data_IF_481108779504
#
_entry.id   IF_481108779504
#
_cell.length_a   1.000
_cell.length_b   1.000
_cell.length_c   1.000
_cell.angle_alpha   90.00
_cell.angle_beta   90.00
_cell.angle_gamma   90.00
#
_symmetry.space_group_name_H-M   'P 1'
#
loop_
_entity.id
_entity.type
_entity.pdbx_description
1 polymer ?
#
# COMPACT_ATOMS: atom_id res chain seq x y z
N UNK A 1 -27.93 15.03 -7.88
CA UNK A 1 -26.80 15.19 -6.87
C UNK A 1 -25.72 15.44 -8.23
N UNK A 2 -24.82 15.98 -8.15
CA UNK A 2 -23.96 16.05 -9.25
C UNK A 2 -22.78 15.07 -9.42
N UNK A 3 -22.57 13.60 -10.10
CA UNK A 3 -21.62 12.93 -10.02
C UNK A 3 -20.47 13.49 -10.01
N UNK A 4 -19.47 13.04 -9.41
CA UNK A 4 -18.21 13.49 -9.00
C UNK A 4 -17.25 12.58 -10.28
N UNK A 5 -17.11 13.92 -11.46
CA UNK A 5 -16.59 13.59 -12.54
C UNK A 5 -14.89 13.11 -12.46
N UNK A 6 -14.53 12.19 -12.33
CA UNK A 6 -13.07 12.37 -13.04
C UNK A 6 -12.15 12.80 -14.26
N UNK A 7 -11.40 13.41 -13.23
CA UNK A 7 -10.33 13.96 -15.22
C UNK A 7 -10.32 12.95 -15.76
N UNK A 8 -10.34 13.02 -17.07
CA UNK A 8 -10.37 11.91 -17.80
C UNK A 8 -8.84 11.33 -18.23
N UNK A 9 -7.13 12.07 -18.09
CA UNK A 9 -6.08 12.35 -18.04
C UNK A 9 -5.97 11.04 -16.69
N UNK A 10 -6.38 11.03 -15.67
CA UNK A 10 -6.28 10.99 -14.72
C UNK A 10 -6.88 9.60 -14.54
N UNK A 11 -8.40 8.98 -15.05
CA UNK A 11 -8.84 8.05 -15.30
C UNK A 11 -8.39 7.03 -16.14
N UNK A 12 -8.07 7.24 -16.96
CA UNK A 12 -7.02 6.96 -18.43
C UNK A 12 -5.81 5.93 -17.27
N UNK A 13 -4.92 7.23 -16.54
CA UNK A 13 -3.45 6.77 -16.20
C UNK A 13 -4.06 5.37 -14.98
N UNK A 14 -4.90 5.99 -13.73
CA UNK A 14 -5.30 4.90 -13.02
C UNK A 14 -6.21 3.53 -13.35
N UNK A 15 -6.64 3.64 -14.33
CA UNK A 15 -7.21 1.86 -15.00
C UNK A 15 -6.20 1.31 -15.64
N UNK A 16 -5.12 2.01 -16.04
CA UNK A 16 -3.70 0.84 -16.69
C UNK A 16 -3.18 0.57 -15.81
N UNK A 17 -2.83 -0.52 -15.77
CA UNK A 17 -1.31 -1.22 -15.37
C UNK A 17 0.20 -0.51 -14.99
N UNK A 18 0.37 -0.24 -13.88
CA UNK A 18 1.88 -0.14 -13.75
C UNK A 18 2.56 -1.46 -14.03
N UNK A 19 4.39 -0.96 -13.93
CA UNK A 19 4.61 -2.00 -13.79
C UNK A 19 4.77 -2.96 -12.55
N UNK A 20 4.49 -2.74 -11.72
CA UNK A 20 4.02 -3.32 -10.24
C UNK A 20 3.01 -4.12 -10.43
N UNK A 21 1.95 -3.19 -11.14
CA UNK A 21 0.73 -3.88 -10.99
C UNK A 21 0.27 -4.82 -11.77
N UNK A 22 0.92 -5.07 -12.92
CA UNK A 22 0.85 -6.17 -14.40
C UNK A 22 1.37 -7.12 -14.35
N UNK A 23 -0.08 -8.54 -14.29
CA UNK A 23 0.31 -9.72 -13.97
C UNK A 23 1.05 -10.49 -15.32
N UNK A 24 1.38 -9.69 -16.34
CA UNK A 24 2.55 -10.11 -17.18
C UNK A 24 1.55 -11.42 -18.07
N UNK A 25 2.89 -12.24 -17.96
CA UNK A 25 2.73 -13.45 -18.37
C UNK A 25 1.40 -14.23 -17.69
N UNK A 26 0.81 -14.28 -16.65
CA UNK A 26 -0.31 -14.79 -16.02
C UNK A 26 -1.40 -13.77 -16.02
N UNK A 27 -1.70 -12.51 -16.82
CA UNK A 27 -3.00 -12.15 -17.19
C UNK A 27 -3.65 -12.82 -17.64
N UNK A 28 -3.92 -14.01 -18.49
CA UNK A 28 -4.64 -15.24 -18.39
C UNK A 28 -5.99 -15.73 -17.35
N UNK A 29 -4.68 -15.76 -16.12
CA UNK A 29 -5.49 -16.04 -15.16
C UNK A 29 -7.10 -15.19 -14.73
N UNK A 30 -6.46 -14.18 -15.10
CA UNK A 30 -8.11 -13.02 -14.55
C UNK A 30 -9.27 -13.36 -15.39
N UNK A 31 -8.91 -13.82 -15.99
CA UNK A 31 -10.52 -14.13 -17.15
C UNK A 31 -11.99 -14.62 -16.05
N UNK A 32 -11.48 -15.28 -15.10
CA UNK A 32 -12.81 -15.78 -14.67
C UNK A 32 -12.65 -14.61 -13.15
N UNK A 33 -12.04 -13.38 -13.09
CA UNK A 33 -12.29 -12.73 -12.11
C UNK A 33 -13.97 -12.07 -12.01
N UNK A 34 -14.30 -11.41 -10.78
CA UNK A 34 -16.08 -11.09 -10.53
C UNK A 34 -15.75 -9.59 -11.31
N UNK A 35 -16.43 -9.13 -11.63
CA UNK A 35 -16.66 -7.35 -11.98
C UNK A 35 -16.80 -6.52 -10.66
N UNK A 36 -17.49 -7.22 -9.57
CA UNK A 36 -17.91 -6.51 -8.07
C UNK A 36 -16.39 -5.86 -7.63
N UNK A 37 -16.23 -4.86 -7.05
CA UNK A 37 -14.89 -3.87 -6.35
C UNK A 37 -15.18 -5.63 -5.04
N UNK A 38 -16.03 -5.47 -3.76
CA UNK A 38 -15.70 -6.17 -2.87
C UNK A 38 -15.41 -7.60 -2.84
N UNK A 39 -16.25 -8.52 -4.27
CA UNK A 39 -15.76 -9.47 -4.32
C UNK A 39 -14.22 -9.55 -5.03
N UNK A 40 -13.74 -8.69 -5.99
CA UNK A 40 -12.09 -8.45 -6.08
C UNK A 40 -11.39 -8.27 -4.73
N UNK A 41 -11.94 -7.75 -3.98
CA UNK A 41 -10.99 -7.73 -2.86
C UNK A 41 -11.01 -8.84 -1.98
N UNK A 42 -12.14 -9.66 -1.65
CA UNK A 42 -12.24 -10.85 -1.13
C UNK A 42 -11.48 -12.05 -1.86
N UNK A 43 -11.40 -11.65 -3.35
CA UNK A 43 -10.39 -12.68 -4.19
C UNK A 43 -8.88 -12.43 -3.46
N UNK A 44 -8.35 -10.54 -3.72
CA UNK A 44 -6.85 -10.55 -3.17
C UNK A 44 -6.77 -11.31 -1.67
N UNK A 45 -7.20 -10.56 -0.60
CA UNK A 45 -7.70 -11.56 0.55
C UNK A 45 -7.43 -12.75 0.68
N UNK A 46 -7.71 -13.52 -0.26
CA UNK A 46 -7.88 -15.43 -0.31
C UNK A 46 -6.49 -15.79 -0.58
N UNK A 47 -5.73 -14.95 -1.98
CA UNK A 47 -4.60 -15.31 -2.13
C UNK A 47 -3.36 -14.95 -1.47
N UNK A 48 -3.26 -13.92 -0.48
CA UNK A 48 -2.46 -13.36 0.32
C UNK A 48 -2.61 -13.46 2.10
N UNK A 49 -1.65 -13.78 2.90
CA UNK A 49 -1.89 -13.46 4.17
C UNK A 49 -1.19 -12.81 4.65
N UNK A 50 -1.29 -11.69 5.84
CA UNK A 50 -0.07 -10.89 6.61
C UNK A 50 0.72 -11.84 7.13
N UNK A 51 1.96 -11.14 7.32
CA UNK A 51 3.12 -12.02 7.95
C UNK A 51 2.93 -12.10 9.33
N UNK A 52 2.22 -11.32 9.94
CA UNK A 52 1.78 -11.61 11.19
C UNK A 52 0.08 -12.02 11.66
N UNK A 53 -0.22 -12.60 11.02
CA UNK A 53 -1.27 -13.21 10.67
C UNK A 53 -1.39 -14.62 10.79
N UNK A 54 -0.03 -15.44 11.19
CA UNK A 54 -0.18 -16.83 11.56
C UNK A 54 -0.87 -17.28 12.20
N UNK A 55 -0.89 -16.73 13.93
CA UNK A 55 -1.67 -17.31 14.81
C UNK A 55 -3.10 -16.71 14.49
N UNK A 56 -3.59 -16.15 13.73
CA UNK A 56 -4.97 -15.70 13.92
C UNK A 56 -5.69 -16.95 12.60
N UNK A 57 -4.73 -16.96 11.69
CA UNK A 57 -4.90 -18.39 10.88
C UNK A 57 -4.45 -19.28 11.15
N UNK A 58 -4.28 -20.06 12.77
CA UNK A 58 -3.82 -21.31 13.06
C UNK A 58 -2.83 -21.83 12.26
N UNK A 59 -1.74 -21.04 11.60
CA UNK A 59 -0.80 -21.46 10.76
C UNK A 59 0.66 -20.91 11.43
N UNK A 60 1.28 -21.68 11.36
CA UNK A 60 3.17 -21.25 12.04
C UNK A 60 3.49 -21.15 10.20
N UNK A 61 3.78 -19.60 10.11
CA UNK A 61 4.30 -19.18 8.51
C UNK A 61 5.72 -19.71 8.72
N UNK A 62 6.30 -20.85 7.84
CA UNK A 62 7.55 -20.80 7.80
C UNK A 62 8.82 -19.73 7.34
N UNK A 63 9.96 -19.67 8.06
CA UNK A 63 11.18 -18.80 8.14
C UNK A 63 11.64 -18.41 6.73
N UNK A 64 11.75 -19.45 5.58
CA UNK A 64 12.26 -19.61 4.33
C UNK A 64 11.06 -18.48 3.57
N UNK A 65 9.55 -18.83 4.22
CA UNK A 65 8.40 -17.63 3.66
C UNK A 65 8.77 -16.34 3.71
N UNK A 66 8.62 -16.19 5.09
CA UNK A 66 8.92 -14.72 5.24
C UNK A 66 10.05 -13.79 5.07
N UNK A 67 10.91 -14.62 4.57
CA UNK A 67 12.46 -14.04 4.04
C UNK A 67 12.27 -13.65 2.43
N UNK A 68 11.65 -14.85 1.87
CA UNK A 68 11.41 -14.93 0.07
C UNK A 68 10.42 -14.30 -0.63
N UNK A 69 9.12 -14.26 0.48
CA UNK A 69 8.03 -13.23 -0.01
C UNK A 69 8.30 -11.89 0.22
N UNK A 70 8.79 -11.41 0.94
CA UNK A 70 8.80 -10.57 1.81
C UNK A 70 9.38 -9.41 0.54
N UNK A 71 10.39 -10.31 -0.12
CA UNK A 71 11.07 -9.26 -1.43
C UNK A 71 10.45 -9.42 -2.21
N UNK A 72 9.08 -9.22 -3.27
CA UNK A 72 8.26 -10.13 -3.78
C UNK A 72 7.79 -8.06 -4.01
N UNK A 73 8.01 -7.90 -5.24
CA UNK A 73 7.50 -6.48 -5.66
C UNK A 73 6.21 -6.38 -6.36
N UNK A 74 6.23 -7.78 -7.70
CA UNK A 74 5.50 -7.48 -8.57
C UNK A 74 4.53 -8.29 -8.60
N UNK A 75 3.28 -8.19 -9.38
CA UNK A 75 1.97 -9.14 -9.43
C UNK A 75 2.23 -10.40 -10.00
N UNK A 76 3.07 -10.03 -11.13
CA UNK A 76 3.26 -11.79 -11.68
C UNK A 76 4.09 -12.52 -10.96
N UNK A 77 4.83 -11.90 -10.34
CA UNK A 77 5.59 -12.87 -8.86
C UNK A 77 4.63 -13.39 -7.91
N UNK A 78 4.19 -12.74 -7.82
CA UNK A 78 2.90 -13.34 -6.56
C UNK A 78 2.17 -13.84 -7.30
N UNK A 79 1.64 -14.08 -8.66
CA UNK A 79 0.88 -14.89 -9.55
C UNK A 79 1.73 -16.10 -9.53
N UNK A 80 2.61 -15.97 -10.03
CA UNK A 80 3.27 -17.35 -10.09
C UNK A 80 3.71 -18.04 -8.65
N UNK A 81 4.07 -17.27 -7.56
CA UNK A 81 4.00 -17.89 -6.31
C UNK A 81 3.08 -18.72 -5.85
N UNK A 82 1.76 -17.89 -5.87
CA UNK A 82 0.47 -18.54 -5.36
C UNK A 82 0.19 -19.72 -6.51
N UNK A 83 0.91 -19.74 -7.85
CA UNK A 83 0.08 -21.18 -8.81
C UNK A 83 1.51 -21.96 -8.37
N UNK A 84 2.35 -21.92 -8.22
CA UNK A 84 3.15 -22.88 -7.78
C UNK A 84 2.54 -23.91 -6.43
N UNK A 85 1.98 -22.84 -5.45
CA UNK A 85 2.12 -23.68 -4.03
C UNK A 85 0.41 -24.30 -4.56
N UNK A 86 -0.47 -23.80 -5.26
CA UNK A 86 -2.02 -24.37 -5.53
C UNK A 86 -2.35 -24.09 -6.66
N UNK A 87 -2.32 -24.92 -7.93
CA UNK A 87 -2.77 -24.37 -9.00
C UNK A 87 -4.45 -24.64 -9.05
N UNK A 88 -4.71 -23.66 -8.74
CA UNK A 88 -5.99 -23.64 -8.50
C UNK A 88 -6.45 -21.78 -8.76
N UNK A 89 -7.91 -22.06 -9.99
CA UNK A 89 -8.66 -20.77 -10.36
C UNK A 89 -8.30 -19.69 -9.51
N UNK A 90 -8.20 -18.36 -9.34
CA UNK A 90 -7.94 -17.36 -8.39
C UNK A 90 -8.76 -16.99 -7.50
N UNK A 91 -10.09 -17.51 -8.25
CA UNK A 91 -11.22 -16.99 -7.48
C UNK A 91 -11.42 -17.85 -5.97
N UNK A 92 -10.54 -19.34 -6.67
CA UNK A 92 -10.81 -20.36 -5.38
C UNK A 92 -10.05 -20.00 -3.82
N UNK A 93 -10.55 -19.88 -3.09
CA UNK A 93 -10.27 -19.31 -1.40
C UNK A 93 -8.96 -20.64 -1.50
N UNK A 94 -7.82 -20.38 -0.76
CA UNK A 94 -6.59 -20.84 -0.11
C UNK A 94 -6.45 -21.04 1.12
N UNK A 95 -6.30 -22.05 1.49
CA UNK A 95 -5.91 -22.60 2.70
C UNK A 95 -4.73 -21.30 3.45
N UNK A 96 -4.10 -21.35 4.44
CA UNK A 96 -3.34 -20.28 4.59
C UNK A 96 -1.89 -20.58 3.89
N UNK A 97 -1.91 -21.86 4.11
CA UNK A 97 -0.12 -22.77 3.82
C UNK A 97 -0.03 -22.10 2.07
N UNK A 98 -0.93 -22.38 1.40
CA UNK A 98 -1.19 -21.85 -0.19
C UNK A 98 -0.98 -20.41 -0.40
N UNK A 99 -0.91 -19.31 0.60
CA UNK A 99 -1.20 -18.22 -0.13
C UNK A 99 0.13 -17.65 0.12
N UNK A 100 0.34 -16.72 -0.54
CA UNK A 100 1.56 -15.68 -0.75
C UNK A 100 1.33 -15.10 0.62
N UNK A 101 2.72 -14.89 1.51
CA UNK A 101 2.87 -14.34 2.90
C UNK A 101 3.29 -12.85 2.31
N UNK A 102 2.56 -12.49 2.40
CA UNK A 102 2.53 -10.70 2.29
C UNK A 102 2.62 -9.54 3.28
N UNK A 103 2.48 -8.65 3.25
CA UNK A 103 2.24 -6.95 3.64
C UNK A 103 1.06 -6.56 3.27
N UNK A 104 0.96 -5.42 3.90
CA UNK A 104 -0.62 -4.81 3.38
C UNK A 104 -0.81 -4.19 2.13
N UNK A 105 0.70 -3.70 1.81
CA UNK A 105 0.84 -3.49 0.63
C UNK A 105 0.26 -4.30 -0.19
N UNK A 106 0.53 -5.59 -0.10
CA UNK A 106 0.27 -6.78 -1.13
C UNK A 106 -0.99 -7.00 -1.99
N UNK A 107 -1.69 -7.21 -0.71
CA UNK A 107 -3.04 -7.08 -0.39
C UNK A 107 -3.72 -5.82 -1.62
N UNK A 108 -3.27 -4.66 -1.21
CA UNK A 108 -3.51 -3.50 -1.68
C UNK A 108 -3.04 -3.28 -3.60
N UNK A 109 -1.76 -3.94 -3.69
CA UNK A 109 -1.42 -3.95 -5.12
C UNK A 109 -2.17 -5.04 -6.14
N UNK A 110 -2.32 -6.05 -5.26
CA UNK A 110 -2.76 -6.84 -6.12
C UNK A 110 -4.48 -7.02 -5.86
N UNK A 111 -5.12 -6.18 -5.28
CA UNK A 111 -6.61 -5.40 -5.93
C UNK A 111 -6.52 -4.23 -6.15
N UNK A 112 -5.19 -3.70 -6.53
CA UNK A 112 -5.04 -2.71 -7.51
C UNK A 112 -5.27 -3.08 -8.84
N UNK A 113 -4.43 -4.41 -9.01
CA UNK A 113 -4.24 -5.42 -10.34
C UNK A 113 -5.74 -5.49 -10.81
N UNK A 114 -6.60 -6.26 -10.10
CA UNK A 114 -7.49 -6.41 -10.26
C UNK A 114 -9.03 -5.39 -11.05
N UNK A 115 -8.83 -4.28 -9.96
CA UNK A 115 -9.97 -3.46 -10.39
C UNK A 115 -9.41 -2.71 -11.92
N UNK A 116 -8.01 -2.48 -11.96
CA UNK A 116 -7.54 -2.17 -13.23
C UNK A 116 -7.79 -2.84 -14.44
N UNK A 117 -7.77 -4.30 -14.07
CA UNK A 117 -8.17 -5.38 -15.33
C UNK A 117 -9.88 -5.11 -15.54
N UNK A 118 -10.30 -4.94 -14.28
CA UNK A 118 -11.96 -5.06 -14.34
C UNK A 118 -12.09 -2.90 -15.38
N UNK A 119 -11.25 -2.28 -15.23
CA UNK A 119 -11.19 -1.05 -16.17
C UNK A 119 -11.68 -0.09 -14.80
N UNK A 120 -11.58 -0.30 -13.36
CA UNK A 120 -11.86 0.60 -12.66
C UNK A 120 -10.34 1.29 -12.13
N UNK A 121 -10.23 2.55 -12.33
CA UNK A 121 -9.45 3.26 -11.88
C UNK A 121 -9.15 3.45 -10.50
N UNK A 122 -8.13 3.03 -9.83
CA UNK A 122 -7.37 2.25 -9.05
C UNK A 122 -5.80 3.39 -8.24
N UNK A 123 -5.92 3.46 -6.99
CA UNK A 123 -4.23 3.75 -7.13
C UNK A 123 -4.00 3.16 -5.33
N UNK A 124 -2.34 2.58 -5.05
CA UNK A 124 -2.58 2.53 -3.72
C UNK A 124 -2.36 3.44 -3.21
N UNK A 125 -2.68 3.90 -1.73
CA UNK A 125 -2.70 5.31 -0.43
C UNK A 125 -1.38 4.47 0.51
N UNK A 126 -0.47 5.30 0.70
CA UNK A 126 0.17 4.63 2.16
C UNK A 126 0.09 5.54 3.01
N UNK A 127 -0.35 5.32 4.36
CA UNK A 127 -0.51 6.01 5.55
C UNK A 127 -0.41 5.71 6.75
N UNK A 128 -1.69 5.78 7.73
CA UNK A 128 -1.70 5.69 9.13
C UNK A 128 -3.17 4.82 9.33
N UNK A 129 -3.49 3.71 9.90
CA UNK A 129 -4.40 3.06 10.15
C UNK A 129 -4.86 3.52 11.48
N UNK A 130 -5.82 4.25 12.63
CA UNK A 130 -6.25 4.24 13.62
C UNK A 130 -6.70 2.40 13.92
N UNK A 131 -7.23 2.02 12.82
CA UNK A 131 -7.89 0.68 13.39
C UNK A 131 -6.70 -0.05 13.50
N UNK A 132 -5.34 -0.20 13.33
CA UNK A 132 -4.39 -1.17 13.03
C UNK A 132 -3.66 -0.83 14.56
N UNK A 133 -3.40 0.01 14.87
CA UNK A 133 -3.02 0.56 16.25
C UNK A 133 -3.38 0.70 17.58
N UNK A 134 -3.22 0.59 18.56
CA UNK A 134 -3.95 0.79 19.88
C UNK A 134 -3.76 1.97 20.49
N UNK A 135 -4.56 2.62 21.82
CA UNK A 135 -4.34 3.72 22.25
C UNK A 135 -3.85 5.12 22.01
N UNK A 136 -4.75 5.61 20.49
CA UNK A 136 -4.51 6.47 20.09
C UNK A 136 -3.17 6.72 18.87
N UNK A 137 -2.36 4.75 18.81
CA UNK A 137 -1.22 5.27 18.27
C UNK A 137 -1.97 4.87 16.32
N UNK A 138 -1.25 5.29 15.54
CA UNK A 138 -1.74 4.94 14.06
C UNK A 138 -0.54 4.06 13.35
N UNK A 139 -1.10 2.99 13.14
CA UNK A 139 0.23 2.08 12.63
C UNK A 139 0.00 2.47 10.73
N UNK A 140 1.19 2.12 10.41
CA UNK A 140 1.76 2.28 9.37
C UNK A 140 1.02 1.60 7.94
N UNK A 141 0.19 1.85 7.69
CA UNK A 141 -0.74 1.08 6.32
C UNK A 141 -0.95 0.94 5.23
N UNK A 142 -0.67 0.13 4.51
CA UNK A 142 -1.28 0.47 2.90
C UNK A 142 -2.83 0.24 2.29
N UNK A 143 -3.25 0.85 1.91
CA UNK A 143 -4.65 0.66 1.64
C UNK A 143 -4.98 0.84 -0.39
N UNK A 144 -6.12 0.65 -0.81
CA UNK A 144 -6.52 1.11 -2.20
C UNK A 144 -7.24 1.92 -1.78
N UNK A 145 -7.31 3.27 -3.08
CA UNK A 145 -7.99 4.03 -3.17
C UNK A 145 -8.61 3.89 -4.95
N UNK A 146 -10.33 3.70 -5.06
CA UNK A 146 -11.12 2.97 -6.00
C UNK A 146 -11.75 4.59 -6.79
N UNK A 147 -12.30 4.18 -7.66
CA UNK A 147 -13.21 5.16 -8.27
C UNK A 147 -14.59 4.66 -8.58
N UNK A 148 -15.59 5.11 -7.75
CA UNK A 148 -16.81 4.95 -7.89
C UNK A 148 -17.73 6.12 -8.77
N UNK A 149 -18.41 5.83 -9.85
CA UNK A 149 -18.92 6.68 -10.46
C UNK A 149 -20.39 7.85 -9.90
N UNK A 150 -20.32 7.65 -8.67
CA UNK A 150 -21.61 8.10 -7.89
C UNK A 150 -20.90 8.72 -6.82
N UNK A 151 -19.84 8.04 -6.14
CA UNK A 151 -19.63 8.70 -4.85
C UNK A 151 -18.28 9.22 -4.72
N UNK A 152 -17.53 8.59 -5.93
CA UNK A 152 -16.13 9.22 -6.25
C UNK A 152 -14.76 8.18 -5.93
N UNK A 153 -13.91 9.38 -5.05
CA UNK A 153 -12.88 7.92 -4.62
C UNK A 153 -12.75 7.38 -3.78
N UNK A 154 -12.90 5.87 -3.40
CA UNK A 154 -13.45 5.43 -2.31
C UNK A 154 -11.96 5.02 -1.68
N UNK A 155 -12.16 4.69 -0.44
CA UNK A 155 -10.93 3.94 0.24
C UNK A 155 -11.43 2.88 1.06
N UNK A 156 -10.74 1.80 0.19
CA UNK A 156 -11.04 -0.06 0.52
C UNK A 156 -9.53 -0.72 1.34
N UNK A 157 -9.83 -1.62 1.91
CA UNK A 157 -8.75 -1.82 3.03
C UNK A 157 -9.45 -3.20 2.70
N UNK A 158 -8.44 -4.20 1.43
CA UNK A 158 -8.53 -5.52 1.04
C UNK A 158 -8.19 -6.36 1.95
N UNK A 159 -7.13 -6.26 2.98
CA UNK A 159 -7.04 -7.00 4.77
C UNK A 159 -8.18 -7.43 5.42
N UNK A 160 -9.01 -6.33 5.15
CA UNK A 160 -10.12 -6.38 5.74
C UNK A 160 -11.85 -7.11 5.30
N UNK A 161 -11.16 -8.07 4.45
CA UNK A 161 -12.04 -8.89 3.52
C UNK A 161 -12.60 -10.29 3.91
N UNK A 162 -11.89 -10.18 5.13
CA UNK A 162 -12.49 -11.64 5.54
C UNK A 162 -12.55 -11.04 6.95
N UNK A 163 -13.85 -11.76 7.51
CA UNK A 163 -14.60 -11.70 8.78
C UNK A 163 -13.82 -12.21 10.21
N UNK A 164 -12.93 -12.95 9.57
CA UNK A 164 -11.93 -12.91 10.66
C UNK A 164 -10.98 -12.14 11.31
N UNK A 165 -10.35 -11.44 10.71
CA UNK A 165 -10.00 -10.12 10.04
C UNK A 165 -10.26 -8.89 11.13
N UNK A 166 -11.55 -9.21 10.32
CA UNK A 166 -12.57 -7.44 11.10
C UNK A 166 -12.99 -8.22 12.58
N UNK A 167 -12.86 -9.43 13.13
CA UNK A 167 -13.70 -9.68 14.45
C UNK A 167 -12.12 -9.19 15.19
N UNK A 168 -11.16 -9.61 14.68
CA UNK A 168 -9.72 -9.68 15.33
C UNK A 168 -9.54 -8.29 15.77
N UNK A 169 -9.56 -7.18 14.66
CA UNK A 169 -8.92 -5.47 14.85
C UNK A 169 -10.77 -4.93 15.49
N UNK A 170 -11.25 -5.49 16.06
CA UNK A 170 -13.29 -4.91 16.26
C UNK A 170 -13.19 -3.69 15.07
N UNK A 171 -13.46 -3.92 13.78
CA UNK A 171 -13.45 -2.87 13.00
C UNK A 171 -15.03 -2.31 12.52
N UNK A 172 -15.42 -1.38 12.92
CA UNK A 172 -16.77 -0.83 12.93
C UNK A 172 -17.52 0.14 11.78
N UNK A 173 -16.21 -0.10 10.39
CA UNK A 173 -17.08 0.12 9.37
C UNK A 173 -17.09 -0.35 8.18
N UNK A 174 -17.30 0.07 6.60
CA UNK A 174 -16.96 -0.90 5.82
C UNK A 174 -15.62 -0.88 4.89
N UNK A 175 -15.18 -2.27 5.31
CA UNK A 175 -13.73 -2.05 4.31
C UNK A 175 -14.08 -1.73 3.03
N UNK A 176 -14.88 -1.75 2.47
CA UNK A 176 -14.65 -1.01 0.94
C UNK A 176 -15.15 0.28 0.80
N UNK A 177 -15.53 1.30 1.59
CA UNK A 177 -15.39 3.01 2.25
C UNK A 177 -15.04 2.92 3.65
N UNK A 178 -13.74 2.96 3.71
CA UNK A 178 -13.02 3.27 4.90
C UNK A 178 -12.78 4.55 4.99
N UNK A 179 -13.44 5.18 6.19
CA UNK A 179 -13.74 6.57 6.58
C UNK A 179 -11.98 7.11 6.99
N UNK A 180 -12.33 8.48 6.66
CA UNK A 180 -10.55 9.37 5.80
C UNK A 180 -10.22 9.95 7.42
N UNK A 181 -11.27 9.54 8.83
CA UNK A 181 -10.68 9.97 9.93
C UNK A 181 -9.67 8.55 10.98
N UNK A 182 -10.47 7.12 10.16
CA UNK A 182 -9.81 6.23 10.46
C UNK A 182 -8.82 5.48 9.55
N UNK A 183 -8.61 6.52 8.57
CA UNK A 183 -7.08 6.23 7.91
C UNK A 183 -6.33 7.76 7.17
N UNK A 184 -5.33 7.89 7.73
CA UNK A 184 -4.52 9.28 7.38
C UNK A 184 -3.96 8.62 6.16
N UNK A 185 -4.58 9.60 4.81
CA UNK A 185 -3.16 9.68 4.06
C UNK A 185 -1.50 9.93 4.26
N UNK A 186 -0.61 9.47 4.21
CA UNK A 186 0.78 10.42 4.84
C UNK A 186 0.70 11.71 4.90
N UNK A 187 0.22 12.21 3.45
CA UNK A 187 0.11 13.35 3.22
C UNK A 187 -0.80 14.65 4.45
N UNK A 188 -1.59 14.11 4.73
CA UNK A 188 -2.51 14.56 5.47
C UNK A 188 -1.78 14.13 7.23
N UNK A 189 -1.48 13.03 7.96
CA UNK A 189 -0.68 12.95 8.91
C UNK A 189 1.00 14.04 9.00
N UNK A 190 1.71 14.20 7.71
CA UNK A 190 2.31 15.12 7.45
C UNK A 190 1.88 16.50 8.05
N UNK A 191 0.88 16.89 7.46
CA UNK A 191 0.40 18.43 7.45
C UNK A 191 0.08 18.36 9.19
N UNK A 192 -0.55 17.73 9.91
CA UNK A 192 -1.17 17.57 11.18
C UNK A 192 0.46 17.61 12.52
N UNK A 193 1.34 17.17 11.99
CA UNK A 193 2.45 17.07 12.68
C UNK A 193 3.17 18.57 12.33
N UNK A 194 3.17 18.91 11.08
CA UNK A 194 3.64 20.38 11.02
C UNK A 194 2.81 21.46 11.46
N UNK A 195 1.48 20.94 11.68
CA UNK A 195 0.72 21.99 12.42
C UNK A 195 0.86 21.60 13.54
N UNK A 196 1.53 20.89 14.53
CA UNK A 196 1.54 20.72 15.75
C UNK A 196 0.43 20.09 16.47
N UNK A 197 -0.55 19.80 15.30
CA UNK A 197 -2.31 18.70 16.14
C UNK A 197 -1.71 17.74 15.76
N UNK A 198 -0.89 16.94 15.31
CA UNK A 198 -0.42 15.72 16.33
C UNK A 198 0.58 15.69 16.80
N UNK A 199 0.87 14.81 17.14
CA UNK A 199 2.61 14.35 17.84
C UNK A 199 3.31 13.12 17.02
N UNK A 200 4.15 13.27 16.30
CA UNK A 200 4.60 12.46 15.35
C UNK A 200 5.08 10.84 16.04
N UNK A 201 5.75 10.87 17.17
CA UNK A 201 5.66 9.15 17.86
C UNK A 201 4.41 8.78 17.95
N UNK A 202 3.08 8.67 17.60
CA UNK A 202 1.98 8.20 17.72
C UNK A 202 2.22 7.71 16.11
N UNK A 203 2.64 7.64 15.13
CA UNK A 203 2.44 7.26 13.96
C UNK A 203 3.78 6.57 13.63
N UNK A 204 3.47 5.23 13.02
CA UNK A 204 4.64 4.44 12.42
C UNK A 204 4.41 2.81 12.72
N UNK A 205 5.13 2.09 13.44
CA UNK A 205 5.32 0.74 13.59
C UNK A 205 5.77 -0.15 14.40
N UNK A 206 5.19 -0.79 15.03
CA UNK A 206 5.88 -2.00 16.28
C UNK A 206 6.22 -3.24 15.80
N UNK A 207 6.84 -3.33 15.19
CA UNK A 207 7.80 -4.69 14.39
C UNK A 207 8.10 -5.43 15.67
N UNK A 208 7.69 -6.90 15.61
CA UNK A 208 7.94 -8.10 16.78
C UNK A 208 9.97 -8.20 17.18
N UNK A 209 10.16 -7.85 15.74
CA UNK A 209 11.45 -8.23 15.46
C UNK A 209 12.41 -7.26 15.63
N UNK A 210 12.02 -5.96 15.54
CA UNK A 210 13.18 -4.89 15.25
C UNK A 210 12.63 -3.55 16.26
N UNK A 211 11.51 -3.67 16.92
CA UNK A 211 11.23 -2.77 18.03
C UNK A 211 10.30 -1.56 17.41
N UNK A 212 10.32 -0.40 17.84
CA UNK A 212 8.86 0.47 17.90
C UNK A 212 10.09 1.54 16.17
N UNK A 213 9.34 1.56 15.63
CA UNK A 213 9.77 2.43 14.23
C UNK A 213 9.14 3.32 14.07
N UNK A 214 8.91 4.29 14.49
CA UNK A 214 8.02 5.91 14.20
C UNK A 214 8.70 7.30 14.71
N UNK A 215 7.83 8.76 14.16
CA UNK A 215 8.05 9.45 14.45
C UNK A 215 8.41 10.32 12.47
N UNK A 216 8.84 11.44 13.02
CA UNK A 216 8.48 12.60 11.88
C UNK A 216 9.33 11.95 10.47
N UNK A 217 10.25 11.03 10.66
CA UNK A 217 11.40 10.33 9.55
C UNK A 217 10.24 9.49 9.17
N UNK A 218 9.53 8.67 9.66
CA UNK A 218 8.74 7.88 9.09
C UNK A 218 7.11 8.14 8.73
N UNK A 219 6.86 9.01 9.09
CA UNK A 219 5.88 10.06 8.33
C UNK A 219 6.62 10.55 6.93
N UNK A 220 7.46 11.10 6.84
CA UNK A 220 8.17 11.75 6.17
C UNK A 220 8.83 10.68 4.65
N UNK A 221 9.12 8.98 5.50
CA UNK A 221 9.10 8.31 4.34
C UNK A 221 7.85 7.24 3.93
N UNK A 222 6.91 7.50 4.80
CA UNK A 222 5.46 7.01 4.05
C UNK A 222 4.84 8.08 3.28
N UNK A 223 5.28 9.02 3.20
CA UNK A 223 4.81 9.94 2.13
C UNK A 223 5.51 10.31 0.75
N UNK A 224 6.63 9.73 0.95
CA UNK A 224 7.18 9.57 -0.39
C UNK A 224 6.68 8.24 -1.19
N UNK A 225 6.56 7.45 -0.21
CA UNK A 225 5.63 6.38 -0.54
C UNK A 225 4.18 6.41 -1.47
N UNK A 226 3.65 7.19 -0.82
CA UNK A 226 2.17 7.59 -0.97
C UNK A 226 2.37 8.41 -2.34
N UNK A 227 3.28 9.45 -2.33
CA UNK A 227 3.65 10.11 -3.53
C UNK A 227 4.05 9.31 -4.96
N UNK A 228 5.05 7.95 -4.36
CA UNK A 228 5.46 7.71 -5.74
C UNK A 228 4.46 6.57 -6.18
N UNK A 229 3.37 5.84 -4.88
CA UNK A 229 2.25 5.21 -5.45
C UNK A 229 1.23 5.73 -6.29
N UNK A 230 1.10 7.33 -5.77
CA UNK A 230 0.25 7.74 -6.59
C UNK A 230 0.52 8.56 -7.89
N UNK A 231 1.99 8.10 -8.20
CA UNK A 231 2.59 8.16 -10.03
C UNK A 231 3.08 6.67 -10.58
N UNK A 232 1.92 5.13 -9.53
CA UNK A 232 2.25 4.25 -10.38
C UNK A 232 3.86 3.16 -9.61
N UNK A 233 4.71 3.59 -8.64
CA UNK A 233 5.92 3.52 -8.51
C UNK A 233 5.23 2.84 -7.06
N UNK A 234 5.03 1.06 -7.36
CA UNK A 234 4.02 1.07 -5.83
C UNK A 234 5.14 0.12 -5.22
N UNK A 235 6.57 0.72 -4.65
CA UNK A 235 7.07 0.07 -4.14
C UNK A 235 6.98 -0.82 -2.99
N UNK A 236 7.94 -1.37 -2.11
CA UNK A 236 7.72 -2.28 -0.74
C UNK A 236 8.49 -1.12 0.44
N UNK A 237 7.78 -0.91 1.25
CA UNK A 237 7.32 -0.08 2.55
C UNK A 237 8.67 0.15 3.29
N UNK A 238 9.53 -0.54 3.05
CA UNK A 238 11.49 -0.67 3.69
C UNK A 238 12.27 -0.55 2.15
N UNK A 239 11.54 -0.19 1.18
CA UNK A 239 12.52 0.47 -0.11
C UNK A 239 13.10 2.00 0.02
N UNK A 240 14.17 1.96 0.26
CA UNK A 240 14.38 3.57 0.71
C UNK A 240 14.76 4.49 -0.07
N UNK A 241 14.92 6.05 -0.01
CA UNK A 241 15.88 7.07 -1.37
C UNK A 241 15.43 8.23 -0.77
N UNK A 242 16.17 8.95 -1.40
CA UNK A 242 16.26 10.22 -1.53
C UNK A 242 16.31 10.92 0.14
N UNK A 243 16.73 9.91 0.79
CA UNK A 243 17.45 10.72 2.56
C UNK A 243 19.28 10.91 1.98
N UNK A 244 19.27 11.98 2.79
CA UNK A 244 21.16 12.45 2.69
C UNK A 244 21.55 11.27 3.07
N UNK A 245 23.24 11.30 2.39
CA UNK A 245 24.38 9.97 2.69
C UNK A 245 24.60 10.47 4.40
N UNK A 246 23.77 8.87 4.94
CA UNK A 246 23.90 9.20 6.50
C UNK A 246 22.99 8.26 7.43
N UNK A 247 22.17 9.16 7.62
CA UNK A 247 21.20 8.72 8.82
C UNK A 247 20.21 8.84 7.95
N UNK A 248 18.96 8.13 7.62
CA UNK A 248 18.15 7.88 7.20
C UNK A 248 16.98 8.21 7.84
N UNK A 249 17.10 8.42 9.21
CA UNK A 249 16.07 8.73 10.25
C UNK A 249 16.16 10.20 10.38
N UNK A 250 17.29 10.88 9.98
CA UNK A 250 17.52 11.99 9.85
C UNK A 250 16.37 12.68 9.00
N UNK A 251 15.59 14.28 9.97
CA UNK A 251 14.89 15.00 8.49
C UNK A 251 15.44 16.65 8.58
N UNK A 252 16.28 16.64 7.93
CA UNK A 252 16.73 18.56 7.90
C UNK A 252 16.13 19.21 7.58
N UNK A 253 15.56 20.51 7.73
CA UNK A 253 14.87 21.52 7.54
C UNK A 253 14.79 21.75 5.84
N UNK A 254 15.52 21.40 4.87
CA UNK A 254 15.41 21.17 3.41
C UNK A 254 14.36 20.24 3.06
N UNK A 255 14.67 18.61 3.61
CA UNK A 255 13.70 17.74 3.78
C UNK A 255 12.38 18.34 3.98
N UNK A 256 12.09 18.86 5.30
CA UNK A 256 11.02 19.38 6.06
C UNK A 256 9.74 19.97 4.58
N UNK A 257 10.58 21.15 3.72
CA UNK A 257 10.24 21.80 2.91
C UNK A 257 9.70 21.13 1.67
N UNK A 258 10.68 20.00 1.22
CA UNK A 258 10.41 19.13 0.38
C UNK A 258 9.07 18.24 0.97
N UNK A 259 9.26 18.07 1.56
CA UNK A 259 7.83 16.90 2.29
C UNK A 259 6.58 18.07 2.42
N UNK A 260 6.62 19.35 2.47
CA UNK A 260 5.63 20.24 2.65
C UNK A 260 5.15 20.17 1.30
N UNK A 261 5.48 20.71 0.75
CA UNK A 261 5.21 20.35 -0.86
C UNK A 261 4.84 19.45 -1.18
N UNK A 262 5.27 17.96 -0.88
CA UNK A 262 4.60 17.00 -1.30
C UNK A 262 3.36 16.58 -0.99
N UNK A 263 2.96 17.36 0.54
CA UNK A 263 1.67 16.83 1.21
C UNK A 263 0.82 17.62 0.90
N UNK A 264 0.72 18.90 -0.30
CA UNK A 264 -0.17 19.50 -0.40
C UNK A 264 -0.94 18.61 -1.80
N UNK A 265 -0.08 17.79 -2.61
CA UNK A 265 -0.41 17.16 -3.79
C UNK A 265 -0.81 15.70 -2.81
N UNK A 266 -0.90 15.46 -2.10
CA UNK A 266 -0.66 14.18 -1.43
C UNK A 266 -1.99 13.65 -0.48
N UNK A 267 -2.59 14.69 -0.28
CA UNK A 267 -4.04 14.73 0.81
C UNK A 267 -4.85 13.84 0.51
N UNK A 268 -6.68 14.04 1.01
CA UNK A 268 -7.36 13.49 0.63
C UNK A 268 -7.64 13.68 -0.84
N UNK A 269 -7.54 15.03 -1.22
CA UNK A 269 -7.91 15.33 -2.37
C UNK A 269 -6.35 15.25 -3.02
N UNK A 270 -6.37 14.57 -4.70
CA UNK A 270 -4.79 14.78 -5.61
C UNK A 270 -5.23 15.16 -6.45
N UNK A 271 -4.45 16.29 -6.56
CA UNK A 271 -4.76 17.49 -8.22
C UNK A 271 -3.35 16.71 -8.54
N UNK A 272 -4.22 15.51 -9.78
CA UNK A 272 -3.67 14.37 -10.51
C UNK A 272 -2.00 15.37 -11.35
N UNK A 273 -2.22 16.22 -12.00
CA UNK A 273 -0.98 17.09 -12.62
C UNK A 273 -0.25 17.57 -12.08
N UNK A 274 -0.40 18.00 -10.91
CA UNK A 274 0.32 18.90 -9.57
C UNK A 274 0.96 17.65 -9.08
N UNK A 275 0.46 16.29 -8.90
CA UNK A 275 1.28 15.37 -8.47
C UNK A 275 2.12 14.59 -9.02
N UNK A 276 1.89 14.48 -10.28
CA UNK A 276 2.83 14.15 -11.71
C UNK A 276 4.19 14.68 -11.78
N UNK A 277 3.80 16.49 -12.10
CA UNK A 277 4.54 17.34 -11.74
C UNK A 277 5.49 17.32 -11.24
N UNK A 278 5.01 17.21 -9.70
CA UNK A 278 6.01 17.44 -8.62
C UNK A 278 6.69 16.24 -8.37
N UNK A 279 6.35 15.02 -8.43
CA UNK A 279 7.26 13.78 -8.34
C UNK A 279 8.23 13.60 -9.56
N UNK A 280 7.61 14.06 -10.95
CA UNK A 280 8.97 14.24 -11.89
C UNK A 280 9.91 14.63 -12.00
N UNK A 281 9.76 16.15 -11.17
CA UNK A 281 10.71 17.45 -11.18
C UNK A 281 11.59 17.45 -9.53
N UNK A 282 10.93 16.14 -9.16
CA UNK A 282 12.13 16.77 -8.04
C UNK A 282 12.47 15.38 -7.62
N UNK A 283 13.90 15.42 -7.66
CA UNK A 283 14.78 14.21 -7.68
C UNK A 283 15.14 13.51 -6.82
N UNK A 284 14.24 14.53 -5.47
CA UNK A 284 14.23 13.85 -4.25
C UNK A 284 13.33 13.08 -3.83
N UNK A 285 11.84 13.43 -4.52
CA UNK A 285 10.82 12.54 -4.26
C UNK A 285 10.87 11.43 -4.99
N UNK A 286 11.51 11.49 -6.19
CA UNK A 286 11.29 10.67 -7.74
C UNK A 286 11.97 9.45 -7.21
N UNK A 287 11.10 8.15 -7.42
CA UNK A 287 11.74 6.80 -7.17
C UNK A 287 13.22 6.73 -7.89
N UNK A 288 14.26 6.46 -7.47
CA UNK A 288 15.44 6.04 -8.62
C UNK A 288 15.46 4.55 -8.92
N UNK A 289 15.79 4.26 -10.37
CA UNK A 289 15.63 3.07 -10.52
C UNK A 289 16.07 2.07 -9.86
N UNK A 290 17.36 2.15 -8.45
CA UNK A 290 17.73 1.74 -7.24
C UNK A 290 17.72 2.42 -6.23
N UNK A 291 17.17 1.58 -5.48
CA UNK A 291 16.74 1.83 -3.98
C UNK A 291 16.91 0.90 -2.75
N UNK A 292 17.86 1.38 -1.49
CA UNK A 292 17.96 0.96 -0.12
C UNK A 292 16.54 0.07 -0.17
N UNK A 293 16.86 -1.63 -0.09
CA UNK A 293 16.02 -2.87 0.61
C UNK A 293 16.38 -2.87 1.85
N UNK A 294 15.76 -2.46 3.16
CA UNK A 294 15.85 -2.67 4.31
C UNK A 294 14.82 -3.82 5.15
N UNK A 295 14.77 -4.51 3.89
CA UNK A 295 13.65 -6.05 4.04
C UNK A 295 14.13 -6.36 5.91
N UNK A 296 13.33 -6.71 7.08
CA UNK A 296 13.24 -7.18 8.25
C UNK A 296 14.28 -8.26 8.19
N UNK A 297 14.38 -9.54 7.42
CA UNK A 297 14.78 -10.86 7.55
C UNK A 297 16.29 -10.62 6.82
N UNK A 298 16.61 -9.88 5.79
CA UNK A 298 17.23 -9.57 4.62
C UNK A 298 18.61 -9.03 4.85
N UNK A 299 18.26 -8.13 5.79
CA UNK A 299 19.06 -7.03 5.52
C UNK A 299 19.37 -5.95 4.49
N UNK A 300 20.26 -4.75 4.69
CA UNK A 300 20.32 -3.94 4.00
C UNK A 300 20.70 -4.05 2.33
N UNK A 301 19.99 -4.25 1.50
CA UNK A 301 20.43 -4.25 -0.23
C UNK A 301 20.13 -3.36 -1.11
N UNK A 302 21.22 -3.17 -2.21
CA UNK A 302 20.47 -2.72 -2.91
C UNK A 302 19.54 -3.26 -4.04
N UNK A 303 18.33 -2.94 -4.97
CA UNK A 303 17.50 -3.65 -5.22
C UNK A 303 17.05 -2.41 -6.58
N UNK A 304 17.43 -3.07 -7.75
CA UNK A 304 17.18 -2.47 -9.27
C UNK A 304 15.68 -2.75 -9.68
N UNK A 305 15.30 -1.69 -9.66
CA UNK A 305 13.61 -2.23 -10.19
C UNK A 305 13.26 -2.24 -11.55
N UNK A 306 12.34 -2.55 -11.77
CA UNK A 306 11.84 -2.65 -13.67
C UNK A 306 11.73 -1.74 -14.23
#
# INVERSE_FOLDING_TARGET
>A
MSSARLDQDAAAFYAGQSAFSDPGAHAPLYADLPDDPAELARVARDLVIHRWEGELFRWAIPEDRLHNDAETRYVDEICRIVIERNDAPLTRRREAGDRFVGICRDFALLYCSFLRHAGIPARQRCGFAGYVGADGFHGDHVVTEYWDDERGWLLADPQLADPMVVDAWKVDFDPMDVPRDRFLVAGKAWRAIRAGEADPKTFGLHPPEEGPLFGEWFVAHSLRLDLAALNKVETLQWDIWGTGTGDYMEVTDALRALHDRAALVAGDDVPFSAARKLFEGEAGLRTPKTVLSLAPFNGPREVTLR
#
